data_IF_008089095672
#
_entry.id   IF_008089095672
#
_cell.length_a   1.000
_cell.length_b   1.000
_cell.length_c   1.000
_cell.angle_alpha   90.00
_cell.angle_beta   90.00
_cell.angle_gamma   90.00
#
_symmetry.space_group_name_H-M   'P 1'
#
loop_
_entity.id
_entity.type
_entity.pdbx_description
1 polymer ?
#
# COMPACT_ATOMS: atom_id res chain seq x y z
N UNK A 1 5.36 -8.07 -20.82
CA UNK A 1 5.00 -6.88 -19.67
C UNK A 1 6.42 -7.18 -18.62
N UNK A 2 7.21 -5.92 -18.89
CA UNK A 2 7.79 -5.51 -17.91
C UNK A 2 7.40 -5.51 -16.33
N UNK A 3 8.50 -6.04 -15.11
CA UNK A 3 8.30 -5.42 -13.88
C UNK A 3 7.57 -4.65 -13.23
N UNK A 4 8.62 -3.31 -14.02
CA UNK A 4 7.72 -2.50 -13.63
C UNK A 4 6.32 -1.51 -14.32
N UNK A 5 5.79 -2.33 -15.73
CA UNK A 5 5.02 -1.69 -16.10
C UNK A 5 3.67 -2.53 -15.50
N UNK A 6 4.10 -3.74 -14.72
CA UNK A 6 3.33 -4.99 -13.81
C UNK A 6 3.07 -4.30 -12.59
N UNK A 7 3.73 -3.43 -11.89
CA UNK A 7 4.17 -2.81 -10.77
C UNK A 7 3.15 -1.94 -10.90
N UNK A 8 3.11 -0.88 -12.00
CA UNK A 8 2.45 0.32 -11.99
C UNK A 8 1.12 0.30 -12.46
N UNK A 9 0.57 -0.84 -12.94
CA UNK A 9 -1.05 -1.43 -13.42
C UNK A 9 -1.41 -1.44 -12.03
N UNK A 10 -0.77 -2.02 -11.01
CA UNK A 10 -1.34 -2.45 -9.74
C UNK A 10 -1.79 -1.73 -8.73
N UNK A 11 -0.78 -0.15 -8.96
CA UNK A 11 -1.07 0.69 -8.50
C UNK A 11 -1.87 1.83 -9.30
N UNK A 12 -2.49 1.68 -10.34
CA UNK A 12 -3.29 2.32 -10.82
C UNK A 12 -4.62 1.58 -10.29
N UNK A 13 -4.55 0.37 -10.08
CA UNK A 13 -5.93 -0.01 -10.05
C UNK A 13 -6.43 -0.25 -8.61
N UNK A 14 -5.48 0.04 -7.34
CA UNK A 14 -5.64 0.28 -6.47
C UNK A 14 -6.52 1.69 -5.60
N UNK A 15 -5.08 2.47 -6.20
CA UNK A 15 -5.54 3.90 -6.28
C UNK A 15 -7.24 4.19 -7.03
N UNK A 16 -7.25 3.69 -7.96
CA UNK A 16 -8.89 3.66 -7.98
C UNK A 16 -10.00 3.06 -7.22
N UNK A 17 -9.49 2.17 -6.91
CA UNK A 17 -10.27 1.65 -5.78
C UNK A 17 -10.38 2.34 -4.76
N UNK A 18 -9.51 2.75 -4.20
CA UNK A 18 -9.58 3.87 -3.39
C UNK A 18 -10.39 5.19 -3.23
N UNK A 19 -10.36 5.70 -4.61
CA UNK A 19 -11.09 6.56 -5.17
C UNK A 19 -12.82 6.33 -4.96
N UNK A 20 -13.21 4.87 -5.02
CA UNK A 20 -14.23 4.50 -5.22
C UNK A 20 -14.76 5.04 -3.43
N UNK A 21 -14.14 5.05 -2.75
CA UNK A 21 -14.73 5.07 -1.45
C UNK A 21 -14.36 6.88 -0.79
N UNK A 22 -14.47 7.86 -1.56
CA UNK A 22 -14.07 9.19 -1.64
C UNK A 22 -12.81 9.79 -1.17
N UNK A 23 -12.08 9.24 -1.41
CA UNK A 23 -10.35 9.33 -1.13
C UNK A 23 -9.68 9.83 -2.60
N UNK A 24 -9.01 10.75 -2.41
CA UNK A 24 -8.24 10.80 -3.78
C UNK A 24 -6.96 10.81 -3.51
N UNK A 25 -7.37 9.54 -3.97
CA UNK A 25 -5.75 8.63 -4.06
C UNK A 25 -5.15 8.63 -5.83
N UNK A 26 -4.29 8.12 -5.81
CA UNK A 26 -3.29 8.55 -7.49
C UNK A 26 -2.10 7.92 -6.65
N UNK A 27 -1.33 7.13 -7.85
CA UNK A 27 -0.15 6.50 -7.82
C UNK A 27 0.84 7.27 -7.34
N UNK A 28 1.83 7.32 -6.24
CA UNK A 28 3.02 7.91 -5.53
C UNK A 28 4.03 8.33 -7.46
N UNK A 29 4.45 9.23 -7.14
CA UNK A 29 5.92 9.46 -7.98
C UNK A 29 6.79 9.73 -7.33
N UNK A 30 7.93 8.18 -8.10
CA UNK A 30 8.99 7.54 -7.79
C UNK A 30 10.27 8.15 -8.55
N UNK A 31 11.11 9.64 -8.13
CA UNK A 31 11.79 10.39 -9.00
C UNK A 31 13.27 9.17 -8.34
N UNK A 32 14.18 9.40 -9.31
CA UNK A 32 15.29 8.57 -9.37
C UNK A 32 16.02 8.28 -7.94
N UNK A 33 16.12 7.52 -7.48
CA UNK A 33 17.02 7.35 -6.14
C UNK A 33 15.91 7.81 -4.92
N UNK A 34 14.32 8.13 -5.16
CA UNK A 34 14.01 8.18 -3.80
C UNK A 34 12.54 7.56 -3.89
N UNK A 35 12.37 6.64 -3.10
CA UNK A 35 12.00 6.08 -2.64
C UNK A 35 10.63 6.27 -2.18
N UNK A 36 9.49 6.57 -2.72
CA UNK A 36 7.88 6.99 -1.66
C UNK A 36 7.24 5.97 -1.66
N UNK A 37 5.88 6.22 -1.28
CA UNK A 37 5.07 5.25 -1.08
C UNK A 37 4.33 4.51 -2.60
N UNK A 38 3.97 3.67 -2.78
CA UNK A 38 3.34 3.19 -3.96
C UNK A 38 2.14 3.88 -4.58
N UNK A 39 1.26 4.62 -3.68
CA UNK A 39 -0.05 5.28 -3.79
C UNK A 39 0.05 5.95 -2.68
N UNK A 40 -0.30 7.21 -2.95
CA UNK A 40 -0.65 8.31 -2.22
C UNK A 40 -1.77 8.83 -1.75
N UNK A 41 -2.52 9.49 -0.60
CA UNK A 41 -3.67 9.83 -0.95
C UNK A 41 -4.34 9.94 0.75
N UNK A 42 -3.96 8.75 1.48
CA UNK A 42 -4.61 8.37 2.98
C UNK A 42 -3.50 9.13 3.76
N UNK A 43 -3.64 9.84 4.18
CA UNK A 43 -2.88 10.64 5.66
C UNK A 43 -2.09 10.04 6.25
N UNK A 44 -1.26 9.48 7.01
CA UNK A 44 -0.83 8.95 8.05
C UNK A 44 -0.44 7.90 7.56
N UNK A 45 -1.17 7.26 6.17
CA UNK A 45 -0.84 5.83 5.87
C UNK A 45 0.57 5.75 4.69
N UNK A 46 1.74 4.72 5.16
CA UNK A 46 2.57 4.69 4.12
C UNK A 46 1.72 3.22 3.24
N UNK A 47 1.47 3.92 1.88
CA UNK A 47 0.75 2.20 1.34
C UNK A 47 1.99 1.70 0.44
N UNK A 48 1.99 0.06 0.50
CA UNK A 48 3.25 -0.46 -0.12
C UNK A 48 2.15 -1.63 -1.11
N UNK A 49 2.48 -0.84 -2.44
CA UNK A 49 0.80 -2.10 -3.68
C UNK A 49 1.96 -3.38 -3.97
N UNK A 50 1.03 -4.34 -3.67
CA UNK A 50 1.34 -5.55 -4.61
C UNK A 50 0.01 -6.35 -4.93
N UNK A 51 0.14 -6.48 -6.58
CA UNK A 51 -0.54 -6.96 -7.42
C UNK A 51 0.28 -8.22 -7.76
N UNK A 52 0.52 -9.23 -6.90
CA UNK A 52 1.31 -10.54 -7.56
C UNK A 52 0.15 -11.54 -7.45
N UNK A 53 0.44 -12.92 -7.96
CA UNK A 53 -0.32 -13.81 -7.63
C UNK A 53 0.36 -14.85 -6.30
N UNK A 54 1.65 -14.95 -6.43
CA UNK A 54 2.67 -15.08 -5.13
C UNK A 54 3.16 -14.06 -4.53
N UNK A 55 2.61 -13.44 -2.86
CA UNK A 55 3.03 -12.52 -2.87
C UNK A 55 3.95 -13.43 -1.25
N UNK A 56 5.17 -12.57 -1.25
CA UNK A 56 6.55 -12.49 -0.02
C UNK A 56 5.87 -11.51 1.19
N UNK A 57 4.79 -12.34 1.75
CA UNK A 57 3.95 -11.03 2.15
C UNK A 57 4.98 -10.37 3.69
N UNK A 58 5.53 -11.65 4.05
CA UNK A 58 6.69 -10.81 5.47
C UNK A 58 7.72 -9.54 4.36
N UNK A 59 7.75 -10.22 3.73
CA UNK A 59 8.81 -9.12 2.78
C UNK A 59 8.26 -7.90 2.53
N UNK A 60 7.39 -8.07 2.24
CA UNK A 60 6.53 -6.77 1.29
C UNK A 60 6.36 -6.21 2.44
N UNK A 61 6.08 -6.45 3.85
CA UNK A 61 5.30 -5.43 4.95
C UNK A 61 7.06 -5.23 5.55
N UNK A 62 7.87 -5.87 5.45
CA UNK A 62 9.35 -5.50 5.99
C UNK A 62 10.01 -4.11 5.00
N UNK A 63 9.25 -4.12 3.70
CA UNK A 63 9.35 -3.11 3.03
C UNK A 63 9.13 -1.41 3.48
N UNK A 64 7.58 -1.68 3.72
CA UNK A 64 7.17 -1.17 3.98
C UNK A 64 7.44 -0.08 5.47
N UNK A 65 7.37 -1.22 6.32
CA UNK A 65 7.48 -0.62 7.82
C UNK A 65 9.20 0.17 7.21
N UNK A 66 10.62 -0.10 6.70
CA UNK A 66 11.51 0.40 6.23
C UNK A 66 11.26 1.55 5.82
N UNK A 67 10.65 2.05 4.65
CA UNK A 67 10.44 3.30 3.67
C UNK A 67 9.26 4.09 4.65
N UNK A 68 8.73 3.73 5.74
CA UNK A 68 7.83 4.56 6.49
C UNK A 68 8.39 5.86 7.01
N UNK A 69 8.16 6.93 7.00
CA UNK A 69 8.51 7.98 7.45
C UNK A 69 7.43 8.12 8.95
N UNK A 70 7.91 9.09 9.63
CA UNK A 70 7.52 9.54 11.18
C UNK A 70 6.22 9.76 10.92
N UNK A 71 5.78 9.26 11.70
CA UNK A 71 4.00 9.84 11.43
C UNK A 71 2.98 9.20 10.94
N UNK A 72 3.86 8.07 10.24
CA UNK A 72 2.95 6.88 9.12
C UNK A 72 2.96 5.53 10.01
N UNK A 73 1.78 5.13 9.37
CA UNK A 73 1.60 3.72 9.73
C UNK A 73 1.98 2.77 8.17
N UNK A 74 2.79 1.77 8.18
CA UNK A 74 2.93 1.24 7.41
C UNK A 74 2.32 -0.17 7.16
N UNK A 75 1.35 -0.06 5.84
CA UNK A 75 0.30 -1.23 5.11
C UNK A 75 0.72 -1.63 4.15
N UNK A 76 0.74 -2.81 3.54
CA UNK A 76 0.74 -3.50 2.32
C UNK A 76 -0.88 -3.71 2.02
N UNK A 77 -1.05 -2.75 0.78
CA UNK A 77 -2.74 -3.44 -0.16
C UNK A 77 -2.48 -4.40 -0.88
N UNK A 78 -2.78 -5.27 -1.10
CA UNK A 78 -2.51 -6.54 -2.03
C UNK A 78 -3.88 -7.77 -2.58
N UNK A 79 -3.31 -7.76 -3.43
CA UNK A 79 -4.56 -8.96 -4.36
C UNK A 79 -3.84 -9.58 -5.17
N UNK A 80 -4.50 -11.35 -5.55
CA UNK A 80 -4.36 -11.69 -6.42
C UNK A 80 -5.15 -11.78 -7.27
N UNK A 81 -5.47 -12.31 -8.33
CA UNK A 81 -6.24 -12.41 -9.63
C UNK A 81 -8.03 -13.07 -9.54
N UNK A 82 -9.01 -12.50 -8.87
CA UNK A 82 -10.40 -12.96 -8.53
C UNK A 82 -10.38 -13.05 -7.47
N UNK A 83 -9.78 -12.44 -5.95
CA UNK A 83 -9.58 -12.41 -5.21
C UNK A 83 -9.88 -10.80 -4.73
N UNK A 84 -10.03 -10.44 -3.33
CA UNK A 84 -10.47 -8.98 -2.98
C UNK A 84 -9.17 -8.19 -2.68
N UNK A 85 -8.82 -6.85 -2.55
CA UNK A 85 -7.88 -6.39 -2.32
C UNK A 85 -7.83 -6.17 -0.48
N UNK A 86 -7.09 -7.05 0.14
CA UNK A 86 -6.81 -6.99 1.41
C UNK A 86 -5.82 -5.96 1.53
N UNK A 87 -5.76 -5.56 3.49
CA UNK A 87 -4.96 -4.61 4.39
C UNK A 87 -4.03 -5.43 4.89
N UNK A 88 -2.91 -5.82 4.89
CA UNK A 88 -2.15 -6.23 6.08
C UNK A 88 -1.58 -4.74 6.52
N UNK A 89 -1.30 -4.62 7.93
CA UNK A 89 -0.28 -4.03 9.18
C UNK A 89 0.18 -4.97 9.81
N UNK A 90 1.39 -3.88 10.57
CA UNK A 90 1.46 -4.67 12.43
C UNK A 90 0.39 -4.15 12.97
N UNK A 91 0.48 -5.16 13.80
CA UNK A 91 -0.72 -5.67 14.96
C UNK A 91 -0.85 -4.54 15.82
N UNK A 92 0.26 -4.10 16.43
CA UNK A 92 0.11 -2.86 16.99
C UNK A 92 -0.09 -1.73 16.59
N UNK A 93 -0.31 -1.34 15.33
CA UNK A 93 -0.57 -0.40 15.14
C UNK A 93 -2.21 -0.44 14.56
N UNK A 94 -2.59 -1.86 14.42
CA UNK A 94 -4.24 -2.17 14.47
C UNK A 94 -4.74 -1.78 15.54
N UNK A 95 -3.75 -2.27 16.29
CA UNK A 95 -4.54 -1.94 17.78
C UNK A 95 -4.72 -0.71 18.15
N UNK A 96 -3.82 0.20 17.67
CA UNK A 96 -3.79 2.01 17.96
C UNK A 96 -5.19 2.21 17.01
N UNK A 97 -5.58 1.64 16.07
CA UNK A 97 -6.86 1.84 15.44
C UNK A 97 -8.10 1.56 15.85
N UNK A 98 -7.80 0.24 16.45
CA UNK A 98 -9.28 -0.27 16.73
C UNK A 98 -9.47 0.52 18.02
N UNK A 99 -8.57 0.94 19.06
CA UNK A 99 -8.48 1.83 20.56
C UNK A 99 -9.14 2.93 19.80
N UNK A 100 -8.78 4.08 18.91
CA UNK A 100 -9.44 5.36 18.14
C UNK A 100 -10.67 4.86 17.71
N UNK A 101 -11.08 4.28 17.29
CA UNK A 101 -12.73 3.97 16.82
C UNK A 101 -13.62 3.21 17.61
N UNK A 102 -12.70 2.70 18.71
CA UNK A 102 -13.50 2.18 20.36
C UNK A 102 -13.68 3.09 20.85
#
# INVERSE_FOLDING_TARGET
MNSRQKGARGERELAKKLREYGYECRRGQQYSGVEGEDVVGLDGIHIECKRVERLQLTDAMLQSKRDTKDGQIPVVMHKKNNEDWMCTMLLDDWIKLYNDWH
#
